data_IF_521048791749
#
_entry.id   IF_521048791749
#
_cell.length_a   1.000
_cell.length_b   1.000
_cell.length_c   1.000
_cell.angle_alpha   90.00
_cell.angle_beta   90.00
_cell.angle_gamma   90.00
#
_symmetry.space_group_name_H-M   'P 1'
#
loop_
_entity.id
_entity.type
_entity.pdbx_description
1 polymer ?
#
# COMPACT_ATOMS: atom_id res chain seq x y z
N UNK A 1 -6.75 -24.93 40.08
CA UNK A 1 -5.80 -24.12 39.82
C UNK A 1 -4.31 -24.65 39.58
N UNK A 2 -4.34 -24.84 37.81
CA UNK A 2 -2.55 -25.01 37.59
C UNK A 2 -1.89 -24.29 38.34
N UNK A 3 -0.32 -25.35 39.19
CA UNK A 3 0.48 -24.58 40.02
C UNK A 3 1.48 -23.86 39.19
N UNK A 4 1.73 -22.25 39.64
CA UNK A 4 2.77 -21.96 38.45
C UNK A 4 4.16 -21.98 38.54
N UNK A 5 4.65 -23.35 39.29
CA UNK A 5 5.74 -23.43 38.70
C UNK A 5 6.13 -25.00 37.43
N UNK A 6 4.91 -24.77 36.98
CA UNK A 6 5.00 -25.90 35.70
C UNK A 6 5.22 -24.75 34.49
N UNK A 7 5.04 -23.60 34.58
CA UNK A 7 4.99 -22.36 33.08
C UNK A 7 6.54 -22.08 33.04
N UNK A 8 7.46 -22.20 33.83
CA UNK A 8 8.50 -21.63 34.00
C UNK A 8 9.68 -22.49 33.85
N UNK A 9 9.31 -23.98 33.47
CA UNK A 9 9.79 -25.01 33.19
C UNK A 9 10.42 -25.28 31.30
N UNK A 10 9.29 -24.80 30.93
CA UNK A 10 8.47 -25.25 29.44
C UNK A 10 9.57 -23.86 28.65
N UNK A 11 9.71 -22.34 28.99
CA UNK A 11 10.57 -21.61 28.51
C UNK A 11 12.06 -21.61 28.90
N UNK A 12 12.58 -22.66 29.83
CA UNK A 12 13.62 -22.88 29.83
C UNK A 12 14.59 -23.52 28.75
N UNK A 13 13.53 -24.64 28.67
CA UNK A 13 13.75 -25.65 27.62
C UNK A 13 14.25 -25.70 26.41
N UNK A 14 12.65 -23.97 25.84
CA UNK A 14 12.73 -23.99 24.47
C UNK A 14 14.03 -23.04 24.35
N UNK A 15 14.82 -22.27 25.34
CA UNK A 15 15.90 -21.59 24.76
C UNK A 15 16.88 -22.49 25.00
N UNK A 16 17.18 -23.69 25.51
CA UNK A 16 18.74 -24.13 25.25
C UNK A 16 18.59 -25.01 24.13
N UNK A 17 17.05 -24.93 23.80
CA UNK A 17 17.02 -25.87 22.46
C UNK A 17 17.09 -25.27 21.25
N UNK A 18 16.68 -23.77 21.60
CA UNK A 18 17.25 -23.01 20.03
C UNK A 18 18.66 -22.53 20.56
N UNK A 19 19.19 -22.54 21.24
CA UNK A 19 20.66 -21.95 21.93
C UNK A 19 21.74 -22.83 21.18
N UNK A 20 21.30 -24.35 21.68
CA UNK A 20 21.80 -25.96 20.68
C UNK A 20 21.83 -25.98 19.31
N UNK A 21 20.62 -25.62 18.57
CA UNK A 21 20.28 -25.69 17.34
C UNK A 21 21.40 -24.57 16.52
N UNK A 22 21.87 -23.35 17.21
CA UNK A 22 22.46 -22.57 16.93
C UNK A 22 24.15 -22.62 17.24
N UNK A 23 24.23 -23.30 17.92
CA UNK A 23 25.72 -23.87 18.27
C UNK A 23 26.02 -25.03 17.66
N UNK A 24 25.00 -25.99 17.02
CA UNK A 24 25.68 -26.83 16.16
C UNK A 24 25.24 -26.40 15.02
N UNK A 25 25.41 -25.18 13.85
CA UNK A 25 25.41 -24.85 13.53
C UNK A 25 26.09 -23.67 12.88
N UNK A 26 27.11 -23.11 14.09
CA UNK A 26 28.35 -22.65 14.24
C UNK A 26 29.04 -23.62 14.51
N UNK A 27 29.42 -24.89 14.63
CA UNK A 27 30.11 -25.84 15.01
C UNK A 27 30.36 -26.30 13.86
N UNK A 28 29.52 -26.37 13.04
CA UNK A 28 29.47 -27.41 11.24
C UNK A 28 30.85 -26.35 10.68
N UNK A 29 30.65 -24.96 11.01
CA UNK A 29 31.29 -23.65 9.91
C UNK A 29 33.06 -24.01 10.45
N UNK A 30 33.50 -24.87 11.75
CA UNK A 30 35.01 -24.80 12.55
C UNK A 30 35.42 -25.83 12.28
N UNK A 31 35.00 -26.39 11.16
CA UNK A 31 35.65 -28.21 11.17
C UNK A 31 35.91 -28.27 9.32
N UNK A 32 35.72 -27.28 8.44
CA UNK A 32 36.22 -27.78 6.78
C UNK A 32 37.24 -26.40 6.82
N UNK A 33 38.69 -26.64 6.21
CA UNK A 33 39.67 -26.00 5.29
C UNK A 33 39.08 -25.96 3.97
N UNK A 34 38.21 -25.65 3.51
CA UNK A 34 37.42 -25.65 2.22
C UNK A 34 37.25 -24.26 1.85
N UNK A 35 37.60 -23.32 1.39
CA UNK A 35 36.72 -22.29 1.32
C UNK A 35 35.98 -22.12 0.46
N UNK A 36 36.20 -23.17 -0.87
CA UNK A 36 35.25 -23.40 -1.77
C UNK A 36 33.61 -23.74 -1.40
N UNK A 37 33.76 -24.70 -0.11
CA UNK A 37 32.65 -25.28 0.21
C UNK A 37 31.60 -24.44 1.12
N UNK A 38 32.76 -23.31 1.72
CA UNK A 38 31.60 -21.85 2.51
C UNK A 38 31.10 -21.14 1.62
N UNK A 39 31.96 -20.73 0.57
CA UNK A 39 31.65 -20.09 -0.53
C UNK A 39 30.04 -20.94 -1.07
N UNK A 40 29.83 -21.95 -1.55
CA UNK A 40 29.14 -22.46 -1.87
C UNK A 40 27.84 -22.92 -0.88
N UNK A 41 28.51 -23.12 0.05
CA UNK A 41 27.25 -23.22 1.43
C UNK A 41 26.40 -21.82 1.41
N UNK A 42 27.15 -20.57 1.24
CA UNK A 42 26.89 -19.14 1.48
C UNK A 42 25.59 -18.62 0.93
N UNK A 43 26.12 -19.18 -0.83
CA UNK A 43 25.56 -18.89 -2.11
C UNK A 43 24.43 -20.00 -2.30
N UNK A 44 24.37 -21.30 -1.50
CA UNK A 44 23.26 -21.60 -1.61
C UNK A 44 22.07 -21.12 -0.86
N UNK A 45 22.34 -20.55 0.13
CA UNK A 45 21.74 -20.10 1.65
C UNK A 45 20.90 -18.86 0.91
N UNK A 46 21.35 -18.00 0.25
CA UNK A 46 21.42 -16.68 -0.34
C UNK A 46 20.60 -16.88 -1.30
N UNK A 47 20.85 -17.97 -1.85
CA UNK A 47 19.85 -18.41 -3.25
C UNK A 47 18.48 -18.29 -2.69
N UNK A 48 18.37 -19.10 -1.71
CA UNK A 48 17.31 -20.00 -0.68
C UNK A 48 16.38 -19.19 -0.16
N UNK A 49 17.00 -17.83 0.22
CA UNK A 49 16.27 -16.83 0.48
C UNK A 49 15.27 -16.07 -0.59
N UNK A 50 16.28 -15.93 -1.63
CA UNK A 50 15.23 -15.79 -2.81
C UNK A 50 14.44 -16.15 -3.65
N UNK A 51 14.45 -17.74 -3.54
CA UNK A 51 13.57 -18.50 -3.91
C UNK A 51 12.19 -18.87 -2.84
N UNK A 52 12.77 -18.44 -1.72
CA UNK A 52 11.43 -18.92 -0.44
C UNK A 52 10.50 -17.26 -0.71
N UNK A 53 10.90 -16.23 -0.71
CA UNK A 53 10.55 -14.47 -0.93
C UNK A 53 9.68 -14.97 -2.32
N UNK A 54 10.61 -14.58 -3.41
CA UNK A 54 9.76 -14.62 -4.89
C UNK A 54 9.13 -15.66 -5.29
N UNK A 55 9.34 -16.99 -4.56
CA UNK A 55 8.67 -18.44 -4.98
C UNK A 55 9.28 -19.39 -6.06
N UNK A 56 9.60 -20.56 -5.56
CA UNK A 56 10.33 -20.99 -6.24
C UNK A 56 10.43 -21.33 -7.83
N UNK A 57 8.65 -22.06 -7.98
CA UNK A 57 8.05 -22.79 -9.07
C UNK A 57 7.94 -21.48 -10.01
N UNK A 58 7.58 -19.98 -9.46
CA UNK A 58 7.65 -18.72 -10.23
C UNK A 58 9.23 -18.65 -10.61
N UNK A 59 10.17 -18.27 -10.21
CA UNK A 59 11.69 -18.56 -11.17
C UNK A 59 11.69 -19.81 -11.45
N UNK A 60 11.38 -20.90 -11.72
CA UNK A 60 11.68 -21.97 -12.47
C UNK A 60 10.76 -21.46 -13.82
N UNK A 61 9.61 -20.95 -13.92
CA UNK A 61 8.81 -20.48 -15.13
C UNK A 61 9.22 -19.50 -15.58
N UNK A 62 10.54 -18.43 -15.14
CA UNK A 62 10.75 -17.68 -15.71
C UNK A 62 12.30 -17.72 -16.18
N UNK A 63 13.19 -18.70 -15.73
CA UNK A 63 14.31 -19.43 -16.50
C UNK A 63 15.11 -18.95 -15.72
N UNK A 64 15.40 -18.31 -14.61
CA UNK A 64 15.99 -18.21 -13.88
C UNK A 64 16.94 -18.62 -12.47
N UNK A 65 18.49 -19.28 -13.62
CA UNK A 65 19.44 -19.90 -12.32
C UNK A 65 19.79 -18.79 -11.45
N UNK A 66 19.55 -19.07 -10.48
CA UNK A 66 20.43 -18.56 -8.84
C UNK A 66 21.70 -19.06 -8.78
N UNK A 67 21.74 -20.82 -9.23
CA UNK A 67 23.19 -21.12 -8.89
C UNK A 67 24.34 -21.00 -9.67
N UNK A 68 24.24 -19.80 -10.92
CA UNK A 68 24.97 -19.61 -11.98
C UNK A 68 25.51 -18.06 -11.15
N UNK A 69 24.98 -17.59 -10.44
CA UNK A 69 25.12 -15.81 -9.99
C UNK A 69 26.32 -15.94 -8.82
N UNK A 70 27.30 -15.16 -8.84
CA UNK A 70 28.16 -15.13 -8.63
C UNK A 70 28.11 -14.61 -6.94
N UNK A 71 28.63 -14.71 -5.76
CA UNK A 71 28.25 -14.33 -4.47
C UNK A 71 29.04 -13.39 -4.32
N UNK A 72 29.28 -12.46 -4.95
CA UNK A 72 30.20 -10.85 -5.19
C UNK A 72 28.56 -9.97 -5.38
N UNK A 73 27.88 -11.00 -6.04
CA UNK A 73 26.61 -10.35 -7.07
C UNK A 73 25.58 -10.67 -5.52
N UNK A 74 25.62 -11.31 -4.87
CA UNK A 74 24.76 -10.98 -3.50
C UNK A 74 25.45 -10.23 -2.57
N UNK A 75 26.60 -10.19 -2.13
CA UNK A 75 27.19 -8.95 -1.60
C UNK A 75 27.54 -7.77 -1.86
N UNK A 76 27.32 -7.46 -3.11
CA UNK A 76 27.03 -5.93 -3.42
C UNK A 76 25.57 -5.17 -3.28
N UNK A 77 25.15 -4.07 -2.68
CA UNK A 77 24.13 -3.76 -3.13
C UNK A 77 23.16 -3.80 -4.54
N UNK A 78 24.48 -3.21 -5.30
CA UNK A 78 24.01 -2.43 -6.69
C UNK A 78 23.43 -3.39 -7.51
N UNK A 79 24.65 -4.54 -7.53
CA UNK A 79 24.50 -5.65 -8.17
C UNK A 79 23.29 -6.36 -8.17
N UNK A 80 23.18 -6.92 -6.67
CA UNK A 80 21.82 -7.75 -5.82
C UNK A 80 20.72 -6.90 -6.76
N UNK A 81 20.65 -5.28 -6.33
CA UNK A 81 19.14 -4.49 -6.83
C UNK A 81 18.88 -4.83 -8.31
N UNK A 82 20.02 -4.40 -9.08
CA UNK A 82 19.94 -5.21 -10.52
C UNK A 82 19.31 -6.44 -11.05
N UNK A 83 19.88 -7.54 -10.24
CA UNK A 83 19.62 -8.74 -10.55
C UNK A 83 18.00 -9.05 -9.81
N UNK A 84 18.18 -8.56 -9.04
CA UNK A 84 15.82 -8.60 -8.82
C UNK A 84 15.27 -7.79 -9.11
N UNK A 85 15.48 -6.60 -9.34
CA UNK A 85 14.85 -5.62 -10.83
C UNK A 85 14.76 -6.79 -12.25
N UNK A 86 16.17 -7.32 -12.53
CA UNK A 86 15.64 -8.25 -13.85
C UNK A 86 14.76 -9.06 -13.97
N UNK A 87 15.00 -10.13 -13.03
CA UNK A 87 13.63 -11.37 -12.15
C UNK A 87 12.36 -10.52 -11.90
N UNK A 88 12.12 -9.27 -11.72
CA UNK A 88 10.68 -8.80 -11.65
C UNK A 88 10.28 -8.56 -12.96
N UNK A 89 10.83 -7.50 -13.53
CA UNK A 89 10.75 -7.81 -15.22
C UNK A 89 10.37 -8.70 -15.90
N UNK A 90 11.32 -10.02 -16.05
CA UNK A 90 11.04 -11.23 -16.49
C UNK A 90 9.80 -11.90 -16.13
N UNK A 91 9.29 -11.73 -14.80
CA UNK A 91 7.93 -12.58 -14.49
C UNK A 91 6.87 -11.47 -14.96
N UNK A 92 7.02 -10.18 -14.66
CA UNK A 92 5.75 -9.24 -15.44
C UNK A 92 5.57 -9.42 -16.77
N UNK A 93 7.02 -10.13 -17.13
CA UNK A 93 6.58 -10.27 -18.89
C UNK A 93 6.23 -11.52 -19.42
N UNK A 94 6.40 -12.56 -18.62
CA UNK A 94 5.98 -13.84 -18.40
C UNK A 94 4.65 -14.08 -18.00
N UNK A 95 4.33 -13.02 -17.12
CA UNK A 95 2.98 -13.12 -16.36
C UNK A 95 1.51 -13.16 -17.34
N UNK A 96 0.56 -14.37 -17.36
CA UNK A 96 -0.39 -14.77 -18.23
C UNK A 96 -1.23 -14.17 -17.07
N UNK A 97 -2.65 -14.12 -17.74
CA UNK A 97 -4.10 -14.42 -17.71
C UNK A 97 -4.15 -15.61 -17.21
N UNK A 98 -5.07 -15.78 -16.29
CA UNK A 98 -5.47 -17.05 -15.73
C UNK A 98 -6.45 -17.68 -16.94
N UNK A 99 -6.38 -18.74 -17.11
CA UNK A 99 -7.34 -19.86 -17.87
C UNK A 99 -8.37 -19.46 -17.56
N UNK A 100 -9.41 -18.58 -16.54
CA UNK A 100 -10.16 -18.91 -15.59
C UNK A 100 -11.57 -18.29 -16.88
N UNK A 101 -12.99 -19.93 -17.21
CA UNK A 101 -13.73 -18.90 -18.23
C UNK A 101 -14.88 -18.24 -17.04
N UNK A 102 -14.15 -16.90 -16.50
CA UNK A 102 -15.50 -16.63 -15.48
C UNK A 102 -16.90 -16.47 -16.06
N UNK A 103 -17.64 -17.14 -15.34
CA UNK A 103 -19.08 -17.50 -15.63
C UNK A 103 -19.72 -16.22 -15.06
N UNK A 104 -20.13 -15.14 -15.63
CA UNK A 104 -20.95 -14.22 -15.05
C UNK A 104 -21.76 -14.28 -14.13
N UNK A 105 -21.21 -14.56 -13.05
CA UNK A 105 -22.61 -14.01 -11.40
C UNK A 105 -22.81 -12.77 -11.27
N UNK A 106 -24.25 -12.29 -12.42
CA UNK A 106 -24.40 -11.17 -12.16
C UNK A 106 -25.12 -10.99 -11.46
N UNK A 107 -24.51 -10.80 -10.32
CA UNK A 107 -24.47 -10.25 -8.92
C UNK A 107 -25.58 -8.87 -9.11
N UNK A 108 -26.30 -8.20 -8.63
CA UNK A 108 -27.34 -7.20 -8.56
C UNK A 108 -26.39 -6.33 -7.86
N UNK A 109 -25.96 -6.36 -7.00
CA UNK A 109 -24.44 -5.15 -6.41
C UNK A 109 -22.94 -5.68 -6.62
N UNK A 110 -22.35 -5.27 -7.55
CA UNK A 110 -20.89 -5.23 -7.65
C UNK A 110 -19.85 -4.34 -7.42
N UNK A 111 -19.44 -4.11 -7.03
CA UNK A 111 -17.99 -3.33 -6.42
C UNK A 111 -18.17 -1.24 -7.44
N UNK A 112 -18.13 -1.78 -9.08
CA UNK A 112 -18.19 -1.09 -9.92
C UNK A 112 -19.75 0.01 -9.84
N UNK A 113 -20.62 -1.11 -9.72
CA UNK A 113 -21.76 -0.39 -9.77
C UNK A 113 -22.39 0.49 -8.72
N UNK A 114 -22.08 -0.36 -7.73
CA UNK A 114 -22.04 0.68 -6.43
C UNK A 114 -21.37 1.87 -6.06
N UNK A 115 -19.66 1.93 -6.25
CA UNK A 115 -19.18 2.85 -6.83
C UNK A 115 -19.44 3.55 -7.73
N UNK A 116 -19.79 3.12 -9.22
CA UNK A 116 -20.07 3.52 -9.97
C UNK A 116 -18.85 4.02 -10.74
N UNK A 117 -18.05 2.96 -10.75
CA UNK A 117 -16.71 2.67 -11.52
C UNK A 117 -16.82 1.67 -12.33
N UNK A 118 -16.61 1.66 -13.27
CA UNK A 118 -16.82 0.32 -14.51
C UNK A 118 -15.43 -0.55 -13.78
N UNK A 119 -14.60 0.16 -14.09
CA UNK A 119 -13.05 -0.54 -13.67
C UNK A 119 -13.09 -1.28 -12.79
N UNK A 120 -13.65 -0.98 -11.78
CA UNK A 120 -13.26 -2.32 -10.70
C UNK A 120 -14.77 -3.20 -10.93
N UNK A 121 -15.34 -3.44 -11.83
CA UNK A 121 -16.00 -4.57 -12.40
C UNK A 121 -15.23 -5.58 -13.92
N UNK A 122 -14.85 -4.47 -14.31
CA UNK A 122 -13.62 -5.28 -15.66
C UNK A 122 -13.19 -6.10 -15.37
N UNK A 123 -12.34 -7.27 -16.60
CA UNK A 123 -12.30 -8.16 -16.15
C UNK A 123 -10.70 -7.84 -16.52
N UNK A 124 -10.29 -7.29 -15.40
CA UNK A 124 -8.78 -7.15 -15.56
C UNK A 124 -7.18 -8.36 -14.84
N UNK A 125 -7.60 -9.03 -15.22
CA UNK A 125 -7.30 -10.71 -14.25
C UNK A 125 -5.85 -10.57 -14.46
N UNK A 126 -4.77 -9.81 -15.43
CA UNK A 126 -3.83 -10.06 -15.39
C UNK A 126 -3.29 -8.65 -14.15
N UNK A 127 -3.43 -7.43 -14.38
CA UNK A 127 -3.36 -6.26 -13.85
C UNK A 127 -3.44 -7.02 -12.05
N UNK A 128 -4.66 -7.52 -11.97
CA UNK A 128 -5.23 -7.96 -10.33
C UNK A 128 -4.56 -8.83 -10.27
N UNK A 129 -3.79 -10.39 -10.81
CA UNK A 129 -3.10 -11.85 -10.56
C UNK A 129 -1.31 -10.81 -10.14
N UNK A 130 -1.12 -9.56 -10.78
CA UNK A 130 0.14 -8.87 -10.45
C UNK A 130 0.58 -8.24 -9.47
N UNK A 131 -0.66 -7.57 -8.85
CA UNK A 131 -0.50 -6.74 -7.68
C UNK A 131 -0.43 -7.71 -7.14
N UNK A 132 -1.94 -9.23 -6.57
CA UNK A 132 -1.67 -10.11 -5.72
C UNK A 132 -0.14 -10.60 -5.43
N UNK A 133 0.08 -10.93 -6.53
CA UNK A 133 1.80 -11.63 -6.68
C UNK A 133 2.33 -10.67 -5.74
N UNK A 134 2.72 -9.61 -6.15
CA UNK A 134 3.33 -8.24 -4.90
C UNK A 134 2.99 -8.31 -3.74
N UNK A 135 1.94 -8.41 -3.93
CA UNK A 135 1.79 -8.69 -1.96
C UNK A 135 1.99 -9.20 -1.47
N UNK A 136 1.45 -10.78 -2.25
CA UNK A 136 2.58 -12.19 -1.30
C UNK A 136 3.71 -12.07 -1.23
N UNK A 137 4.34 -11.83 -1.79
CA UNK A 137 5.91 -11.41 -2.40
C UNK A 137 6.27 -10.55 -1.11
N UNK A 138 5.52 -9.18 -0.59
CA UNK A 138 5.66 -8.84 0.67
C UNK A 138 6.03 -9.43 1.56
N UNK A 139 4.26 -10.13 2.02
CA UNK A 139 3.96 -11.06 3.23
C UNK A 139 5.29 -11.65 3.52
N UNK A 140 5.66 -12.60 2.22
CA UNK A 140 6.80 -13.18 2.45
C UNK A 140 8.29 -12.83 2.73
N UNK A 141 8.06 -11.80 2.61
CA UNK A 141 9.40 -10.47 2.76
C UNK A 141 9.67 -10.35 4.31
N UNK A 142 8.48 -10.02 4.84
CA UNK A 142 8.11 -9.17 6.16
C UNK A 142 8.22 -10.85 7.00
N UNK A 143 8.05 -12.05 6.53
CA UNK A 143 8.11 -13.37 7.85
C UNK A 143 9.63 -13.84 7.27
N UNK A 144 10.34 -13.64 6.63
CA UNK A 144 11.64 -13.78 6.55
C UNK A 144 12.50 -12.58 7.27
N UNK A 145 11.83 -11.71 7.10
CA UNK A 145 12.36 -10.42 8.21
C UNK A 145 12.62 -11.15 9.46
N UNK A 146 11.24 -11.92 9.73
CA UNK A 146 11.07 -11.33 11.36
C UNK A 146 11.77 -13.52 11.60
N UNK A 147 12.32 -14.14 10.48
CA UNK A 147 12.96 -15.33 11.03
C UNK A 147 14.32 -14.94 11.29
N UNK A 148 14.13 -15.79 12.97
CA UNK A 148 15.04 -15.64 13.61
C UNK A 148 16.50 -16.53 13.10
N UNK A 149 16.25 -17.72 12.73
CA UNK A 149 17.84 -18.36 11.98
C UNK A 149 18.43 -17.80 10.67
N UNK A 150 17.64 -16.45 10.20
CA UNK A 150 18.62 -16.30 9.26
C UNK A 150 19.63 -15.77 9.80
N UNK A 151 20.96 -15.89 8.84
CA UNK A 151 22.11 -14.95 9.22
C UNK A 151 22.37 -13.49 8.67
N UNK A 152 23.26 -12.83 9.33
CA UNK A 152 23.01 -11.47 9.21
C UNK A 152 23.27 -11.10 7.73
N UNK A 153 24.65 -11.87 6.83
CA UNK A 153 24.92 -11.67 5.46
C UNK A 153 23.17 -12.05 4.66
N UNK A 154 22.17 -12.94 5.10
CA UNK A 154 21.17 -13.32 4.64
C UNK A 154 20.17 -12.00 4.75
N UNK A 155 20.05 -11.64 5.95
CA UNK A 155 18.87 -10.53 6.42
C UNK A 155 19.35 -9.18 5.48
N UNK A 156 20.64 -9.13 4.81
CA UNK A 156 20.91 -7.91 4.46
C UNK A 156 20.34 -8.08 3.38
N UNK A 157 19.71 -8.81 2.52
CA UNK A 157 18.99 -8.37 1.23
C UNK A 157 17.70 -8.59 1.27
N UNK A 158 17.02 -8.97 2.43
CA UNK A 158 15.30 -8.71 2.73
C UNK A 158 15.14 -7.01 2.55
N UNK A 159 15.73 -5.69 2.77
CA UNK A 159 15.56 -4.70 2.58
C UNK A 159 15.50 -3.89 0.97
N UNK A 160 16.62 -5.15 0.44
CA UNK A 160 16.86 -4.63 -0.95
C UNK A 160 15.90 -5.34 -1.79
N UNK A 161 16.08 -6.39 -1.59
CA UNK A 161 14.37 -7.07 -1.79
C UNK A 161 13.25 -6.58 -1.74
N UNK A 162 12.75 -5.89 -0.84
CA UNK A 162 11.72 -4.86 -0.65
C UNK A 162 11.98 -3.68 -1.01
N UNK A 163 12.81 -3.14 -1.26
CA UNK A 163 12.62 -1.71 -1.82
C UNK A 163 12.59 -1.87 -3.10
N UNK A 164 13.81 -2.89 -3.87
CA UNK A 164 13.17 -3.19 -5.47
C UNK A 164 11.90 -3.69 -5.80
N UNK A 165 11.19 -4.08 -5.01
CA UNK A 165 9.49 -4.72 -4.91
C UNK A 165 8.74 -3.42 -5.07
N UNK A 166 8.81 -2.84 -4.21
CA UNK A 166 8.21 -1.30 -4.14
C UNK A 166 8.58 -0.21 -5.43
N UNK A 167 9.82 -0.22 -6.24
CA UNK A 167 10.23 0.36 -7.09
C UNK A 167 9.46 -0.38 -8.34
N UNK A 168 8.66 -1.72 -8.27
CA UNK A 168 8.31 -2.28 -9.57
C UNK A 168 7.08 -2.04 -9.48
N UNK A 169 6.21 -2.06 -8.28
CA UNK A 169 5.11 -1.44 -8.33
C UNK A 169 4.74 -0.12 -8.44
N UNK A 170 5.81 1.16 -8.21
CA UNK A 170 5.59 2.36 -8.88
C UNK A 170 5.61 2.26 -10.16
N UNK A 171 7.01 1.12 -10.92
CA UNK A 171 6.94 1.48 -12.57
C UNK A 171 5.70 0.83 -12.79
N UNK A 172 4.89 -0.29 -12.57
CA UNK A 172 3.83 -0.39 -13.02
C UNK A 172 2.34 0.51 -13.00
N UNK A 173 2.37 1.15 -11.46
CA UNK A 173 1.43 2.09 -11.65
C UNK A 173 0.98 3.51 -12.49
N UNK A 174 2.51 3.89 -12.82
CA UNK A 174 2.67 4.69 -13.70
C UNK A 174 2.87 4.29 -15.36
N UNK A 175 2.62 2.88 -15.43
CA UNK A 175 2.07 2.74 -16.87
C UNK A 175 3.41 2.32 -17.49
N UNK A 176 4.81 1.78 -17.22
CA UNK A 176 5.89 1.83 -17.92
C UNK A 176 6.04 0.35 -18.37
N UNK A 177 5.18 -0.38 -18.44
CA UNK A 177 5.36 -1.28 -18.97
C UNK A 177 3.93 -1.51 -20.34
N UNK A 178 3.24 -0.01 -20.72
CA UNK A 178 3.04 -0.17 -21.58
C UNK A 178 1.46 -0.57 -22.02
N UNK A 179 0.70 -0.97 -23.00
CA UNK A 179 -0.06 -1.21 -22.96
C UNK A 179 -0.84 -2.63 -22.67
N UNK A 180 -0.03 -3.21 -21.74
CA UNK A 180 -0.25 -4.74 -21.18
C UNK A 180 -0.69 -4.64 -19.91
N UNK A 181 -0.26 -2.86 -19.49
CA UNK A 181 -0.11 -2.86 -18.23
C UNK A 181 -0.40 -0.91 -17.95
N UNK A 182 -1.58 -0.49 -18.70
CA UNK A 182 -2.19 0.42 -18.40
C UNK A 182 -2.62 1.26 -16.62
N UNK A 183 -1.52 2.47 -17.03
CA UNK A 183 -1.88 2.87 -16.04
C UNK A 183 -3.07 3.29 -14.94
N UNK A 184 -4.14 3.65 -15.67
CA UNK A 184 -5.02 4.05 -15.35
C UNK A 184 -5.88 2.95 -14.96
N UNK A 185 -5.61 1.48 -15.20
CA UNK A 185 -5.89 0.09 -15.22
C UNK A 185 -5.59 -0.66 -14.00
N UNK A 186 -4.35 -0.25 -13.79
CA UNK A 186 -3.47 -0.41 -12.74
C UNK A 186 -3.47 0.16 -11.31
N UNK A 187 -4.07 1.58 -11.79
CA UNK A 187 -4.77 2.26 -10.41
C UNK A 187 -5.66 1.76 -9.79
N UNK A 188 -6.93 1.62 -11.13
CA UNK A 188 -8.00 1.02 -10.38
C UNK A 188 -7.79 -0.37 -10.00
N UNK A 189 -7.39 -1.19 -9.97
CA UNK A 189 -6.81 -2.26 -9.74
C UNK A 189 -6.42 -2.02 -8.34
N UNK A 190 -5.48 -1.18 -8.10
CA UNK A 190 -4.94 -0.95 -6.63
C UNK A 190 -5.81 -0.99 -5.89
N UNK A 191 -6.46 0.52 -6.46
CA UNK A 191 -7.82 0.61 -5.29
C UNK A 191 -8.95 -0.30 -4.92
N UNK A 192 -9.16 -0.96 -6.39
CA UNK A 192 -10.37 -2.14 -6.34
C UNK A 192 -9.58 -3.64 -4.69
N UNK A 193 -8.58 -3.74 -5.06
CA UNK A 193 -7.69 -4.78 -4.35
C UNK A 193 -7.27 -4.37 -2.39
N UNK A 194 -7.25 -2.60 -2.46
CA UNK A 194 -7.33 -2.36 -1.55
C UNK A 194 -8.80 -2.14 -0.52
N UNK A 195 -9.89 -1.97 -1.58
CA UNK A 195 -11.18 -2.33 -1.22
C UNK A 195 -11.61 -3.58 -0.83
N UNK A 196 -11.06 -4.53 -1.66
CA UNK A 196 -11.74 -5.77 -0.98
C UNK A 196 -10.02 -6.37 0.04
N UNK A 197 -9.58 -5.34 0.48
CA UNK A 197 -8.35 -5.77 1.78
C UNK A 197 -7.68 -6.79 1.63
N UNK A 198 -7.02 -6.61 0.39
CA UNK A 198 -5.83 -7.96 0.06
C UNK A 198 -4.84 -6.77 0.16
N UNK A 199 -4.74 -5.77 -0.56
CA UNK A 199 -3.95 -4.25 -0.02
C UNK A 199 -3.87 -4.12 1.40
N UNK A 200 -2.91 -4.67 2.22
CA UNK A 200 -2.76 -3.94 3.70
C UNK A 200 -2.06 -2.46 3.90
N UNK A 201 -2.53 -1.76 4.97
CA UNK A 201 -1.89 -0.90 5.34
C UNK A 201 -0.40 -0.73 5.59
N UNK A 202 0.09 -2.00 6.10
CA UNK A 202 1.83 -1.91 5.73
C UNK A 202 2.09 -1.57 4.56
N UNK A 203 1.50 -2.38 3.76
CA UNK A 203 1.98 -2.65 2.17
C UNK A 203 1.81 -0.98 1.31
N UNK A 204 0.69 -0.66 1.71
CA UNK A 204 0.69 0.64 1.31
C UNK A 204 1.48 1.86 1.75
N UNK A 205 1.65 1.79 3.07
CA UNK A 205 2.65 2.74 3.78
C UNK A 205 4.25 2.11 3.17
N UNK A 206 4.69 0.95 3.31
CA UNK A 206 5.64 0.88 2.41
C UNK A 206 6.22 1.46 1.08
N UNK A 207 5.22 1.39 0.23
CA UNK A 207 4.82 1.78 -0.70
C UNK A 207 4.96 3.09 -0.80
N UNK A 208 4.08 4.35 -0.52
CA UNK A 208 4.31 5.85 -0.42
C UNK A 208 5.70 6.04 0.59
N UNK A 209 6.18 4.98 0.87
CA UNK A 209 7.89 5.76 1.52
C UNK A 209 8.84 5.45 0.07
N UNK A 210 8.55 4.37 -0.23
CA UNK A 210 9.24 3.94 -1.57
C UNK A 210 8.69 4.98 -2.54
N UNK A 211 7.99 5.83 -2.63
CA UNK A 211 7.35 6.56 -3.64
C UNK A 211 7.95 8.15 -3.23
N UNK A 212 8.64 8.12 -2.16
CA UNK A 212 8.99 9.49 -1.66
C UNK A 212 10.38 9.59 -1.09
N UNK A 213 11.12 8.31 -1.85
CA UNK A 213 12.59 8.39 -1.74
C UNK A 213 13.28 8.60 -2.86
N UNK A 214 14.17 9.73 -2.96
CA UNK A 214 14.56 10.02 -4.58
C UNK A 214 15.88 9.40 -4.66
N UNK A 215 16.45 8.69 -4.10
CA UNK A 215 17.35 7.52 -4.37
C UNK A 215 16.99 6.65 -5.14
N UNK A 216 15.49 6.36 -5.09
CA UNK A 216 14.73 5.27 -5.92
C UNK A 216 14.11 5.34 -7.10
N UNK A 217 13.42 6.69 -6.76
CA UNK A 217 12.51 6.93 -7.71
C UNK A 217 12.59 8.58 -8.22
N UNK A 218 11.93 8.95 -8.93
CA UNK A 218 12.12 10.30 -9.32
C UNK A 218 10.93 11.10 -8.27
N UNK A 219 11.45 12.61 -8.15
CA UNK A 219 10.19 13.39 -7.47
C UNK A 219 8.85 13.75 -8.25
N UNK A 220 8.38 13.08 -9.48
CA UNK A 220 7.16 13.50 -9.84
C UNK A 220 6.69 12.02 -9.24
N UNK A 221 7.06 11.00 -8.65
CA UNK A 221 6.13 9.72 -8.71
C UNK A 221 5.24 9.92 -7.72
N UNK A 222 5.70 10.69 -6.78
CA UNK A 222 4.21 10.91 -5.57
C UNK A 222 3.07 11.64 -6.45
N UNK A 223 3.40 12.59 -7.27
CA UNK A 223 1.94 13.13 -7.43
C UNK A 223 1.57 12.14 -9.03
N UNK A 224 2.41 11.79 -9.74
CA UNK A 224 1.96 11.20 -10.77
C UNK A 224 1.16 9.81 -10.09
N UNK A 225 1.29 8.85 -9.36
CA UNK A 225 1.03 7.91 -9.00
C UNK A 225 -0.66 8.64 -7.85
N UNK A 226 -0.27 9.16 -7.01
CA UNK A 226 -1.55 9.59 -6.00
C UNK A 226 -2.37 10.61 -6.33
N UNK A 227 -2.28 11.28 -7.03
CA UNK A 227 -3.41 12.05 -8.07
C UNK A 227 -4.33 11.34 -8.57
N UNK A 228 -4.17 10.55 -9.57
CA UNK A 228 -5.23 9.93 -10.03
C UNK A 228 -5.42 8.58 -8.62
N UNK A 229 -5.23 7.99 -7.86
CA UNK A 229 -5.29 7.12 -6.69
C UNK A 229 -6.14 8.17 -5.79
N UNK A 230 -5.92 9.40 -5.62
CA UNK A 230 -6.67 10.17 -4.83
C UNK A 230 -8.43 10.33 -5.94
N UNK A 231 -8.25 10.74 -7.20
CA UNK A 231 -9.78 10.64 -7.42
C UNK A 231 -10.19 9.90 -7.70
N UNK A 232 -10.26 8.37 -7.53
CA UNK A 232 -10.83 7.16 -7.22
C UNK A 232 -11.66 7.64 -5.53
N UNK A 233 -11.37 7.80 -4.60
CA UNK A 233 -12.49 8.05 -3.58
C UNK A 233 -13.01 9.15 -3.83
N UNK A 234 -12.76 10.16 -4.43
CA UNK A 234 -13.44 11.66 -5.05
C UNK A 234 -14.79 11.24 -5.78
N UNK A 235 -14.34 10.64 -6.87
CA UNK A 235 -15.50 10.11 -7.92
C UNK A 235 -16.86 9.15 -7.45
N UNK A 236 -15.63 8.09 -6.16
CA UNK A 236 -16.81 7.12 -5.80
C UNK A 236 -17.79 7.86 -4.81
N UNK A 237 -17.45 8.76 -4.16
CA UNK A 237 -18.41 9.72 -3.28
C UNK A 237 -19.35 10.26 -3.96
N UNK A 238 -18.75 10.94 -4.80
CA UNK A 238 -20.11 11.58 -5.76
C UNK A 238 -21.34 11.21 -6.46
N UNK A 239 -20.99 9.68 -6.31
CA UNK A 239 -22.03 8.84 -6.72
C UNK A 239 -22.72 8.26 -5.54
N UNK A 240 -22.68 8.75 -4.62
CA UNK A 240 -23.17 8.00 -3.45
C UNK A 240 -24.32 9.07 -2.78
N UNK A 241 -25.42 8.82 -2.05
CA UNK A 241 -26.39 9.44 -1.46
C UNK A 241 -26.92 8.65 -0.01
N UNK A 242 -26.68 9.54 1.11
CA UNK A 242 -27.47 8.69 2.53
C UNK A 242 -28.85 8.05 2.23
N UNK A 243 -29.67 8.69 0.96
CA UNK A 243 -30.75 7.66 1.17
C UNK A 243 -30.81 6.07 0.16
N UNK A 244 -29.51 6.22 -0.53
CA UNK A 244 -29.10 5.18 -1.21
C UNK A 244 -28.93 3.76 -0.02
N UNK A 245 -28.70 3.90 1.63
CA UNK A 245 -28.83 2.94 2.61
C UNK A 245 -27.72 2.21 2.13
N UNK A 246 -26.05 2.70 1.54
CA UNK A 246 -25.14 1.67 0.63
C UNK A 246 -24.12 2.24 1.76
N UNK A 247 -24.52 1.76 3.14
CA UNK A 247 -23.24 2.01 4.15
C UNK A 247 -21.79 1.64 3.70
N UNK A 248 -21.82 0.56 3.76
CA UNK A 248 -20.50 -0.62 3.76
C UNK A 248 -19.79 0.13 2.35
N UNK A 249 -20.46 0.27 1.11
CA UNK A 249 -19.69 0.98 0.40
C UNK A 249 -18.99 2.74 0.22
N UNK A 250 -19.69 3.10 1.40
CA UNK A 250 -19.03 4.54 1.39
C UNK A 250 -17.99 4.39 2.20
N UNK A 251 -18.03 3.68 3.27
CA UNK A 251 -16.75 3.73 4.08
C UNK A 251 -15.48 3.18 3.27
N UNK A 252 -15.12 2.91 2.50
CA UNK A 252 -14.13 2.31 1.31
C UNK A 252 -13.40 3.58 0.95
N UNK A 253 -14.24 4.56 0.29
CA UNK A 253 -13.68 6.21 -0.14
C UNK A 253 -13.17 6.65 1.08
N UNK A 254 -13.69 6.29 2.43
CA UNK A 254 -13.05 7.23 3.76
C UNK A 254 -12.07 6.05 4.14
N UNK A 255 -12.24 5.34 3.68
CA UNK A 255 -11.15 4.14 4.45
C UNK A 255 -9.13 4.28 4.08
N UNK A 256 -9.63 4.37 2.18
CA UNK A 256 -8.58 4.73 1.80
C UNK A 256 -8.06 6.41 1.84
N UNK A 257 -8.86 7.32 1.92
CA UNK A 257 -8.31 8.23 1.96
C UNK A 257 -8.17 8.52 3.37
N UNK A 258 -8.20 8.82 4.37
CA UNK A 258 -7.90 8.19 5.83
C UNK A 258 -6.35 7.45 5.73
N UNK A 259 -6.24 6.46 5.04
CA UNK A 259 -4.91 5.29 5.26
C UNK A 259 -4.08 6.09 4.54
N UNK A 260 -4.44 6.88 3.30
CA UNK A 260 -3.40 7.67 2.76
C UNK A 260 -2.96 8.62 3.23
N UNK A 261 -4.02 9.47 3.44
CA UNK A 261 -3.62 10.94 4.74
C UNK A 261 -2.67 10.79 5.86
N UNK A 262 -2.88 9.37 6.73
CA UNK A 262 -2.24 9.17 7.40
C UNK A 262 -0.91 9.00 7.72
N UNK A 263 -0.40 8.59 6.29
CA UNK A 263 0.97 7.90 6.14
C UNK A 263 2.25 9.05 6.34
N UNK A 264 3.28 8.99 7.34
CA UNK A 264 3.96 9.96 7.39
C UNK A 264 5.80 9.00 6.90
N UNK A 265 6.18 10.30 6.56
CA UNK A 265 7.42 9.73 6.09
C UNK A 265 8.65 10.06 7.41
N UNK A 266 9.78 9.38 7.60
CA UNK A 266 10.77 9.66 8.62
C UNK A 266 10.98 10.93 9.02
N UNK A 267 10.54 12.17 8.48
CA UNK A 267 10.67 13.37 8.55
C UNK A 267 9.24 13.93 9.52
N UNK A 268 8.93 12.94 9.57
CA UNK A 268 6.86 12.70 10.21
C UNK A 268 6.27 14.35 9.67
N UNK A 269 6.70 14.46 7.98
CA UNK A 269 5.74 15.02 7.23
C UNK A 269 4.29 14.22 6.56
N UNK A 270 3.47 14.15 6.12
CA UNK A 270 2.45 13.87 5.89
C UNK A 270 2.49 13.49 4.11
N UNK A 271 3.43 13.31 3.14
CA UNK A 271 3.31 13.44 1.73
C UNK A 271 2.05 13.44 0.81
N UNK A 272 1.27 12.60 1.36
CA UNK A 272 -0.36 12.71 0.45
C UNK A 272 -0.67 13.55 1.06
N UNK A 273 -0.95 13.75 2.47
CA UNK A 273 -1.69 14.87 2.57
C UNK A 273 -1.53 16.28 2.25
N UNK A 274 -0.12 16.52 2.14
CA UNK A 274 0.76 17.86 1.60
C UNK A 274 0.50 18.01 -0.03
N UNK A 275 0.00 16.90 -0.75
CA UNK A 275 -0.07 16.56 -1.65
C UNK A 275 -1.39 16.97 -2.36
N UNK A 276 -2.35 16.56 -1.12
CA UNK A 276 -3.96 16.81 -1.31
C UNK A 276 -4.00 18.11 -1.56
N UNK A 277 -3.45 18.61 -0.10
CA UNK A 277 -3.83 20.23 -0.33
C UNK A 277 -2.96 20.79 -1.31
N UNK A 278 -2.42 20.95 -1.75
CA UNK A 278 -1.37 21.42 -2.96
C UNK A 278 -2.94 21.42 -3.98
N UNK A 279 -3.47 20.56 -4.24
CA UNK A 279 -4.10 20.79 -5.52
C UNK A 279 -5.01 21.62 -5.81
N UNK A 280 -5.45 22.33 -7.00
CA UNK A 280 -6.37 23.19 -7.62
C UNK A 280 -7.57 23.31 -7.14
N UNK A 281 -8.64 21.61 -6.70
CA UNK A 281 -9.49 21.30 -6.51
C UNK A 281 -9.27 21.04 -5.13
N UNK A 282 -8.44 21.33 -4.23
CA UNK A 282 -8.52 21.46 -2.35
C UNK A 282 -9.24 22.34 -1.89
N UNK A 283 -9.01 23.74 -2.08
CA UNK A 283 -9.96 24.90 -2.52
C UNK A 283 -10.06 25.52 -3.24
N UNK A 284 -11.18 25.32 -3.84
CA UNK A 284 -11.68 26.25 -5.22
C UNK A 284 -12.01 27.42 -4.62
N UNK A 285 -11.54 28.30 -5.66
CA UNK A 285 -12.08 30.02 -5.78
C UNK A 285 -13.77 29.64 -5.87
N UNK A 286 -14.42 30.56 -4.71
CA UNK A 286 -15.82 30.00 -5.09
C UNK A 286 -16.51 31.85 -5.02
N UNK A 287 -17.24 32.05 -6.35
CA UNK A 287 -17.76 33.11 -6.76
C UNK A 287 -19.57 33.40 -6.88
N UNK A 288 -20.02 32.38 -6.73
CA UNK A 288 -21.31 32.39 -6.47
C UNK A 288 -22.29 33.08 -5.67
N UNK A 289 -23.47 32.91 -5.56
CA UNK A 289 -23.97 33.25 -4.25
C UNK A 289 -24.30 32.45 -3.40
N UNK A 290 -23.98 31.08 -3.84
CA UNK A 290 -24.51 29.67 -2.63
C UNK A 290 -22.85 29.34 -2.65
N UNK A 291 -22.12 30.14 -2.07
CA UNK A 291 -20.25 29.54 -2.26
C UNK A 291 -20.83 27.88 -1.26
N UNK A 292 -21.20 27.77 -0.24
CA UNK A 292 -21.29 26.01 0.26
C UNK A 292 -21.66 25.39 -0.96
N UNK A 293 -22.56 25.22 -1.48
CA UNK A 293 -22.87 24.46 -2.69
C UNK A 293 -22.05 24.44 -3.87
N UNK A 294 -21.28 25.71 -4.26
CA UNK A 294 -20.56 25.99 -5.20
C UNK A 294 -18.96 25.10 -4.57
N UNK A 295 -18.61 25.09 -3.32
CA UNK A 295 -17.54 24.45 -2.89
C UNK A 295 -17.44 22.82 -2.59
N UNK A 296 -18.75 22.62 -2.15
CA UNK A 296 -19.12 20.91 -2.15
C UNK A 296 -19.08 20.39 -3.78
N UNK A 297 -19.22 20.96 -4.58
CA UNK A 297 -19.53 20.74 -5.77
C UNK A 297 -18.04 20.73 -6.56
N UNK A 298 -17.44 21.84 -5.80
CA UNK A 298 -15.56 22.07 -6.65
C UNK A 298 -14.55 21.14 -5.91
N UNK A 299 -14.68 20.95 -4.65
CA UNK A 299 -13.92 21.19 -4.09
C UNK A 299 -13.64 19.24 -4.04
N UNK A 300 -12.00 19.17 -3.79
CA UNK A 300 -11.85 17.51 -3.77
C UNK A 300 -12.71 16.59 -2.58
N UNK A 301 -12.74 17.58 -1.29
CA UNK A 301 -13.50 17.31 -0.06
C UNK A 301 -15.43 17.35 0.03
N UNK A 302 -15.55 18.01 -0.57
CA UNK A 302 -16.76 18.62 -1.17
C UNK A 302 -18.08 17.26 -0.86
N UNK A 303 -17.64 16.04 -1.90
CA UNK A 303 -18.60 15.12 -1.74
C UNK A 303 -18.73 14.04 -0.77
N UNK A 304 -17.35 14.28 0.33
CA UNK A 304 -17.50 13.83 1.37
C UNK A 304 -18.03 14.22 2.86
N UNK A 305 -18.27 15.65 2.48
CA UNK A 305 -18.95 16.51 3.85
C UNK A 305 -20.53 16.36 2.93
N UNK A 306 -20.75 16.55 2.18
CA UNK A 306 -22.36 16.34 1.36
C UNK A 306 -22.93 15.10 1.91
N UNK A 307 -22.25 13.94 1.79
CA UNK A 307 -22.45 12.79 2.00
C UNK A 307 -22.84 12.83 4.06
N UNK A 308 -21.68 13.06 5.05
CA UNK A 308 -21.75 13.33 6.23
C UNK A 308 -23.09 14.16 6.56
N UNK A 309 -23.00 15.48 5.69
CA UNK A 309 -24.33 16.53 6.14
C UNK A 309 -25.57 15.74 5.49
N UNK A 310 -26.38 15.20 6.50
CA UNK A 310 -28.08 14.77 6.71
C UNK A 310 -28.75 15.36 5.41
N UNK A 311 -29.84 15.31 4.25
CA UNK A 311 -30.77 15.65 3.89
C UNK A 311 -31.05 16.41 4.58
N UNK A 312 -31.11 18.09 4.31
CA UNK A 312 -32.38 18.63 4.60
C UNK A 312 -33.45 18.10 3.76
N UNK A 313 -34.52 17.69 4.38
CA UNK A 313 -35.40 17.94 4.32
C UNK A 313 -36.20 19.14 4.79
N UNK A 314 -36.40 19.91 3.99
CA UNK A 314 -36.42 21.48 4.19
C UNK A 314 -35.65 22.84 4.37
N UNK A 315 -35.51 23.44 3.07
CA UNK A 315 -35.14 24.81 2.91
C UNK A 315 -34.75 25.56 3.37
N UNK A 316 -32.74 25.14 4.18
CA UNK A 316 -32.55 25.58 4.81
C UNK A 316 -31.25 25.20 4.80
N UNK A 317 -30.59 26.41 3.89
CA UNK A 317 -29.06 26.48 3.25
C UNK A 317 -27.93 26.69 4.33
N UNK A 318 -28.53 26.75 5.47
CA UNK A 318 -27.54 27.85 6.21
C UNK A 318 -26.09 26.54 6.98
N UNK A 319 -26.09 25.30 6.61
CA UNK A 319 -24.97 24.45 7.37
C UNK A 319 -23.62 24.93 6.88
N UNK A 320 -23.51 25.49 5.29
CA UNK A 320 -22.22 25.55 4.91
C UNK A 320 -21.76 27.43 5.09
N UNK A 321 -23.06 28.19 5.27
CA UNK A 321 -22.99 29.44 5.81
C UNK A 321 -22.20 29.39 7.01
N UNK A 322 -22.82 28.44 7.76
CA UNK A 322 -21.99 28.52 9.69
C UNK A 322 -20.28 27.79 9.32
N UNK A 323 -19.87 27.02 8.17
CA UNK A 323 -18.79 26.66 8.16
C UNK A 323 -17.98 27.61 7.15
N UNK A 324 -18.76 28.57 6.78
CA UNK A 324 -18.00 29.64 5.93
C UNK A 324 -17.50 31.01 6.96
N UNK A 325 -18.26 31.04 8.08
CA UNK A 325 -18.58 32.20 8.79
C UNK A 325 -17.51 32.11 9.88
N UNK A 326 -17.59 30.51 10.02
CA UNK A 326 -16.77 30.75 10.90
C UNK A 326 -14.74 30.26 10.26
N UNK A 327 -14.56 31.78 9.92
CA UNK A 327 -13.41 32.17 9.26
C UNK A 327 -12.30 30.43 9.82
N UNK A 328 -11.79 29.88 8.46
CA UNK A 328 -10.56 28.80 8.89
C UNK A 328 -9.23 29.24 9.37
N UNK A 329 -8.88 30.20 10.42
CA UNK A 329 -8.06 30.54 10.85
C UNK A 329 -8.21 30.25 12.59
N UNK A 330 -8.36 29.22 13.29
CA UNK A 330 -8.89 29.25 14.96
C UNK A 330 -9.13 28.18 15.34
N UNK A 331 -8.27 27.34 15.19
CA UNK A 331 -8.96 25.64 16.50
C UNK A 331 -9.93 25.38 16.33
N UNK A 332 -10.26 24.89 15.11
CA UNK A 332 -12.03 23.89 15.90
C UNK A 332 -11.61 22.44 16.64
N UNK A 333 -11.77 22.49 17.48
CA UNK A 333 -11.73 20.97 18.44
C UNK A 333 -12.63 20.34 17.53
N UNK A 334 -11.55 18.96 18.14
CA UNK A 334 -11.68 18.17 17.53
C UNK A 334 -13.38 17.64 17.67
N UNK A 335 -13.23 17.80 18.68
CA UNK A 335 -14.93 18.01 18.91
C UNK A 335 -16.38 18.16 18.24
N UNK A 336 -15.45 19.80 17.93
CA UNK A 336 -16.58 20.15 17.09
C UNK A 336 -16.72 19.81 15.98
N UNK A 337 -15.50 19.40 15.34
CA UNK A 337 -15.03 18.18 13.85
C UNK A 337 -15.68 17.22 13.63
N UNK A 338 -15.73 16.20 15.10
CA UNK A 338 -16.68 15.09 15.23
C UNK A 338 -18.19 15.43 15.04
N UNK A 339 -18.61 16.58 15.74
CA UNK A 339 -20.07 17.06 15.59
C UNK A 339 -20.67 17.18 14.71
N UNK A 340 -19.53 17.94 14.06
CA UNK A 340 -20.76 18.54 12.49
C UNK A 340 -20.14 17.73 10.97
N UNK A 341 -19.25 16.82 11.31
CA UNK A 341 -18.53 16.42 9.87
C UNK A 341 -18.23 14.66 10.73
N UNK A 342 -18.72 13.96 11.01
CA UNK A 342 -18.16 13.10 11.47
C UNK A 342 -17.19 12.28 12.30
N UNK A 343 -17.01 11.02 12.57
CA UNK A 343 -15.43 10.36 13.13
C UNK A 343 -14.09 10.33 12.09
N UNK A 344 -14.92 10.05 10.96
CA UNK A 344 -14.01 9.68 9.76
C UNK A 344 -13.28 10.98 9.31
N UNK A 345 -14.30 12.19 8.73
CA UNK A 345 -13.89 13.29 8.36
C UNK A 345 -12.89 13.92 9.29
N UNK A 346 -13.37 13.95 10.78
CA UNK A 346 -12.72 15.03 11.55
C UNK A 346 -10.96 14.38 11.29
N UNK A 347 -10.97 13.33 11.29
CA UNK A 347 -9.67 12.38 11.42
C UNK A 347 -8.81 13.05 9.69
N UNK A 348 -9.45 13.02 8.98
CA UNK A 348 -9.25 13.88 7.53
C UNK A 348 -8.61 15.03 7.71
N UNK A 349 -9.78 16.22 8.16
CA UNK A 349 -9.27 17.26 8.66
C UNK A 349 -8.36 17.34 9.71
N UNK A 350 -8.32 16.60 10.82
CA UNK A 350 -7.22 16.28 11.56
C UNK A 350 -5.82 16.51 10.87
N UNK A 351 -5.73 15.23 9.90
CA UNK A 351 -4.07 15.17 9.27
C UNK A 351 -3.84 15.87 8.08
N UNK A 352 -4.95 16.89 7.89
CA UNK A 352 -4.88 17.71 6.30
C UNK A 352 -4.65 19.38 6.60
N UNK A 353 -5.68 19.65 8.33
CA UNK A 353 -5.55 20.89 8.79
C UNK A 353 -4.44 20.88 9.60
N UNK A 354 -4.27 20.39 10.26
CA UNK A 354 -2.83 20.13 11.07
C UNK A 354 -2.00 21.11 10.78
N UNK A 355 -0.77 20.70 9.61
CA UNK A 355 0.24 21.05 9.10
C UNK A 355 -0.22 22.64 8.69
N UNK A 356 -1.54 23.03 8.18
CA UNK A 356 -1.80 24.58 7.95
C UNK A 356 -1.63 25.23 8.63
N UNK A 357 -1.93 24.92 10.50
CA UNK A 357 -2.19 25.66 11.66
C UNK A 357 -0.49 25.99 12.22
N UNK A 358 0.62 25.42 11.78
CA UNK A 358 2.09 25.36 12.27
C UNK A 358 3.17 26.00 11.43
N UNK A 359 2.82 25.97 10.19
CA UNK A 359 3.35 27.25 8.94
C UNK A 359 2.93 28.36 9.46
#
# INVERSE_FOLDING_TARGET
MPSEEAMHSETVADFDELEAKKIRQESFLSSRDDESSDIAHKLSRLAGVVRRVIGKDVLEEVDVSLESVDIQVFSNHYEFSALVDEIYVRIISNMKPPNNERMDNESSESLGKSLRNPLYDAPCDLPENLIRYFVVVNSRLTDENQNQFLMDYERFLIPILKSRLMVQVTYILRGFFGEKLPADVMVAVFVKLFYNQIISESFLRDFVLCCCDESLVDTCTVREIFEPLLDHPQRSMWSQCMSSGKWDYVQLPYSLLRCLVSIKDHAKRRPIADLLVSRADFMPEVTSNCPGREFARLSYLGPFFEYSLSPSDDENPNIWYTIYTYNLPGIISSVVLNRIFGFCISQILLAVLLPLTIS
#
